data_IF_789552433480
#
_entry.id   IF_789552433480
#
_cell.length_a   1.000
_cell.length_b   1.000
_cell.length_c   1.000
_cell.angle_alpha   90.00
_cell.angle_beta   90.00
_cell.angle_gamma   90.00
#
_symmetry.space_group_name_H-M   'P 1'
#
loop_
_entity.id
_entity.type
_entity.pdbx_description
1 polymer ?
#
# COMPACT_ATOMS: atom_id res chain seq x y z
N UNK A 1 2.06 14.76 25.45
CA UNK A 1 0.91 13.95 24.95
C UNK A 1 2.21 12.54 24.08
N UNK A 2 0.68 11.80 23.14
CA UNK A 2 1.63 11.16 22.43
C UNK A 2 2.22 11.47 21.69
N UNK A 3 1.84 12.77 21.08
CA UNK A 3 2.49 13.23 19.88
C UNK A 3 4.28 13.14 19.99
N UNK A 4 4.32 14.65 21.41
CA UNK A 4 5.44 15.32 21.82
C UNK A 4 6.40 13.92 22.20
N UNK A 5 6.10 12.65 22.85
CA UNK A 5 6.72 11.53 23.10
C UNK A 5 7.46 11.25 21.74
N UNK A 6 6.50 11.19 20.95
CA UNK A 6 7.24 10.56 19.36
C UNK A 6 8.02 11.80 19.02
N UNK A 7 7.53 12.48 18.85
CA UNK A 7 8.92 13.71 18.47
C UNK A 7 10.28 13.66 19.21
N UNK A 8 10.42 13.85 20.78
CA UNK A 8 10.98 13.50 21.78
C UNK A 8 12.13 12.62 21.37
N UNK A 9 11.11 10.77 20.65
CA UNK A 9 11.96 9.89 19.96
C UNK A 9 12.86 9.71 19.13
N UNK A 10 11.90 10.79 18.44
CA UNK A 10 12.83 10.80 17.13
C UNK A 10 13.69 11.95 17.06
N UNK A 11 13.67 13.17 17.79
CA UNK A 11 14.74 13.58 17.89
C UNK A 11 16.11 13.07 19.01
N UNK A 12 15.82 12.46 19.85
CA UNK A 12 16.73 11.65 20.56
C UNK A 12 17.50 10.45 20.02
N UNK A 13 16.83 9.74 19.20
CA UNK A 13 17.63 8.99 18.49
C UNK A 13 18.25 9.22 16.66
N UNK A 14 18.06 10.52 16.64
CA UNK A 14 18.64 10.94 15.48
C UNK A 14 19.94 12.32 15.84
N UNK A 15 19.70 12.59 17.29
CA UNK A 15 20.58 13.48 17.48
C UNK A 15 20.38 14.96 17.22
N UNK A 16 18.88 15.23 17.04
CA UNK A 16 18.35 16.45 16.13
C UNK A 16 17.96 17.53 17.35
N UNK A 17 18.01 18.96 16.42
CA UNK A 17 17.93 19.94 17.29
C UNK A 17 16.39 19.94 17.09
N UNK A 18 15.79 20.99 17.96
CA UNK A 18 14.46 21.81 17.55
C UNK A 18 14.28 22.02 16.03
N UNK A 19 15.27 22.49 15.84
CA UNK A 19 15.43 23.51 14.44
C UNK A 19 15.29 22.63 13.06
N UNK A 20 16.50 21.67 13.30
CA UNK A 20 16.79 20.35 12.32
C UNK A 20 15.10 19.68 11.71
N UNK A 21 14.75 19.17 13.70
CA UNK A 21 13.46 18.83 12.84
C UNK A 21 12.37 19.61 13.09
N UNK A 22 12.61 20.62 12.84
CA UNK A 22 10.78 21.88 12.69
C UNK A 22 11.10 22.25 10.79
N UNK A 23 12.38 21.93 10.04
CA UNK A 23 13.19 22.40 9.05
C UNK A 23 13.08 21.47 8.08
N UNK A 24 12.67 20.30 8.45
CA UNK A 24 12.29 18.94 7.76
C UNK A 24 10.95 18.15 8.39
N UNK A 25 10.58 17.12 7.42
CA UNK A 25 9.87 16.23 7.71
C UNK A 25 10.39 14.88 8.18
N UNK A 26 10.34 14.09 9.44
CA UNK A 26 10.72 13.32 9.88
C UNK A 26 9.87 12.36 10.42
N UNK A 27 8.77 12.70 10.50
CA UNK A 27 7.37 12.12 10.98
C UNK A 27 6.31 12.16 10.31
N UNK A 28 5.45 11.35 10.11
CA UNK A 28 4.05 11.83 9.46
C UNK A 28 2.71 10.89 10.64
N UNK A 29 1.69 11.55 10.36
CA UNK A 29 0.63 10.89 10.64
C UNK A 29 -0.44 10.60 10.15
N UNK A 30 -1.40 9.73 10.38
CA UNK A 30 -2.68 9.75 9.95
C UNK A 30 -3.83 10.11 10.79
N UNK A 31 -4.44 11.14 10.40
CA UNK A 31 -5.65 12.01 11.24
C UNK A 31 -7.19 11.10 10.25
N UNK A 32 -7.48 10.31 10.86
CA UNK A 32 -9.67 10.62 10.01
C UNK A 32 -9.98 10.99 10.72
N UNK A 33 -10.87 11.74 9.86
CA UNK A 33 -12.58 12.68 10.40
C UNK A 33 -13.33 11.67 10.78
N UNK A 34 -14.09 11.80 11.87
CA UNK A 34 -15.21 11.15 12.51
C UNK A 34 -16.20 11.00 11.57
N UNK A 35 -16.65 10.65 10.63
CA UNK A 35 -17.38 10.24 9.23
C UNK A 35 -18.74 10.36 10.01
N UNK A 36 -19.58 11.20 9.46
CA UNK A 36 -19.96 12.49 8.76
C UNK A 36 -19.41 13.97 9.07
N UNK A 37 -19.31 14.39 8.87
CA UNK A 37 -18.63 15.97 9.07
C UNK A 37 -18.27 16.12 10.68
N UNK A 38 -17.19 15.44 11.50
CA UNK A 38 -16.89 15.70 12.64
C UNK A 38 -15.40 15.45 12.90
N UNK A 39 -14.76 16.35 13.24
CA UNK A 39 -13.29 15.93 13.97
C UNK A 39 -13.22 16.61 15.08
N UNK A 40 -13.17 15.63 16.30
CA UNK A 40 -12.61 15.17 17.82
C UNK A 40 -11.24 15.76 17.92
N UNK A 41 -11.81 15.84 19.38
CA UNK A 41 -10.71 16.98 19.93
C UNK A 41 -9.54 16.30 19.88
N UNK A 42 -9.06 15.16 20.15
CA UNK A 42 -7.95 14.27 19.38
C UNK A 42 -7.15 14.35 18.42
N UNK A 43 -8.17 14.17 17.45
CA UNK A 43 -7.50 14.42 16.02
C UNK A 43 -7.58 15.59 15.62
N UNK A 44 -8.42 16.33 15.98
CA UNK A 44 -8.23 17.92 15.88
C UNK A 44 -6.33 18.59 16.36
N UNK A 45 -6.52 18.27 17.94
CA UNK A 45 -4.97 18.51 18.74
C UNK A 45 -3.92 18.18 17.77
N UNK A 46 -4.24 16.86 17.16
CA UNK A 46 -3.06 16.21 16.37
C UNK A 46 -3.12 16.53 15.03
N UNK A 47 -3.63 17.36 14.40
CA UNK A 47 -3.07 18.25 12.89
C UNK A 47 -2.43 19.58 13.51
N UNK A 48 -2.97 20.23 14.75
CA UNK A 48 -2.63 21.79 15.37
C UNK A 48 -1.10 20.72 15.91
N UNK A 49 -0.48 19.71 16.32
CA UNK A 49 0.80 19.47 17.54
C UNK A 49 1.38 19.35 15.67
N UNK A 50 1.62 18.58 14.87
CA UNK A 50 1.73 18.43 14.05
C UNK A 50 2.12 19.37 12.91
N UNK A 51 1.28 20.36 12.57
CA UNK A 51 1.28 21.42 11.67
C UNK A 51 2.58 22.55 12.50
N UNK A 52 2.45 22.55 13.76
CA UNK A 52 3.07 23.32 14.96
C UNK A 52 4.90 22.93 14.69
N UNK A 53 5.34 21.54 15.07
CA UNK A 53 5.81 20.85 15.01
C UNK A 53 7.10 20.91 13.14
N UNK A 54 6.32 21.83 11.87
CA UNK A 54 6.99 20.97 10.82
C UNK A 54 6.39 19.64 10.68
N UNK A 55 6.03 18.75 10.86
CA UNK A 55 5.39 17.54 10.59
C UNK A 55 4.27 17.19 9.97
N UNK A 56 4.69 16.35 8.46
CA UNK A 56 3.65 16.36 7.83
C UNK A 56 2.38 15.22 8.81
N UNK A 57 0.76 15.91 8.18
CA UNK A 57 -0.07 15.27 8.66
C UNK A 57 -1.31 14.37 7.27
N UNK A 58 -1.11 13.72 7.22
CA UNK A 58 -1.98 13.41 6.31
C UNK A 58 -3.41 12.86 6.57
N UNK A 59 -4.13 13.94 5.91
CA UNK A 59 -5.39 13.81 6.51
C UNK A 59 -6.94 12.78 5.91
N UNK A 60 -7.01 11.62 6.27
CA UNK A 60 -7.57 10.38 6.13
C UNK A 60 -9.23 10.70 6.44
N UNK A 61 -10.00 11.20 5.67
CA UNK A 61 -11.30 10.68 5.67
C UNK A 61 -11.83 9.69 5.18
N UNK A 62 -12.85 8.12 6.25
CA UNK A 62 -12.94 6.95 6.32
C UNK A 62 -14.33 7.28 5.77
N UNK A 63 -14.75 7.43 4.61
CA UNK A 63 -16.42 7.85 4.47
C UNK A 63 -16.97 6.58 3.60
N UNK A 64 -17.50 5.71 4.21
CA UNK A 64 -18.20 4.57 3.91
C UNK A 64 -19.51 5.00 3.48
N UNK A 65 -19.77 4.59 1.94
CA UNK A 65 -20.86 4.39 1.13
C UNK A 65 -21.55 3.69 1.55
N UNK A 66 -23.35 4.66 1.86
CA UNK A 66 -24.22 3.59 2.62
C UNK A 66 -24.30 3.56 4.09
N UNK A 67 -23.56 3.90 4.75
CA UNK A 67 -23.61 4.49 6.27
C UNK A 67 -23.40 5.45 6.50
N UNK A 68 -21.69 6.07 6.32
CA UNK A 68 -20.87 7.23 7.27
C UNK A 68 -21.32 8.20 5.71
N UNK A 69 -21.58 7.83 4.89
CA UNK A 69 -21.66 8.56 3.67
C UNK A 69 -23.31 8.01 2.33
N UNK A 70 -23.19 9.26 1.25
CA UNK A 70 -24.37 8.98 1.02
C UNK A 70 -23.86 7.58 0.59
N UNK A 71 -24.88 7.04 -0.40
CA UNK A 71 -24.52 5.98 -0.72
C UNK A 71 -24.06 5.34 -2.36
N UNK A 72 -23.86 6.64 -2.88
CA UNK A 72 -23.22 6.58 -4.45
C UNK A 72 -21.99 7.05 -4.46
N UNK A 73 -21.29 6.60 -5.17
CA UNK A 73 -19.58 7.14 -5.10
C UNK A 73 -19.18 8.48 -5.11
N UNK A 74 -20.02 9.19 -5.74
CA UNK A 74 -19.96 11.17 -6.15
C UNK A 74 -19.90 11.63 -4.94
N UNK A 75 -21.25 10.93 -4.30
CA UNK A 75 -21.69 11.53 -3.16
C UNK A 75 -20.76 11.31 -1.63
N UNK A 76 -20.01 10.29 -2.01
CA UNK A 76 -19.26 9.98 -1.03
C UNK A 76 -17.70 10.15 -1.03
N UNK A 77 -17.66 10.51 -2.25
CA UNK A 77 -16.36 11.57 -2.64
C UNK A 77 -16.51 13.16 -2.06
N UNK A 78 -17.29 13.64 -2.80
CA UNK A 78 -18.07 14.77 -1.93
C UNK A 78 -17.76 14.70 -0.91
N UNK A 79 -18.53 13.88 0.16
CA UNK A 79 -17.88 13.95 1.59
C UNK A 79 -16.73 14.30 1.87
N UNK A 80 -16.15 13.34 1.50
CA UNK A 80 -14.65 13.32 1.51
C UNK A 80 -13.62 14.16 1.17
N UNK A 81 -13.79 14.80 0.44
CA UNK A 81 -13.41 15.94 -0.23
C UNK A 81 -13.73 17.34 0.65
N UNK A 82 -14.90 17.49 1.47
CA UNK A 82 -15.47 18.19 2.04
C UNK A 82 -14.58 17.93 3.62
N UNK A 83 -14.46 16.85 4.13
CA UNK A 83 -13.63 16.80 5.25
C UNK A 83 -12.46 16.78 5.28
N UNK A 84 -11.62 16.37 4.20
CA UNK A 84 -10.02 16.42 4.14
C UNK A 84 -9.69 18.02 3.70
N UNK A 85 -10.53 18.51 3.04
CA UNK A 85 -10.27 20.23 3.32
C UNK A 85 -10.74 21.25 4.46
N UNK A 86 -11.29 20.12 5.30
CA UNK A 86 -11.70 20.90 6.59
C UNK A 86 -10.32 20.86 7.82
N UNK A 87 -9.66 19.53 7.53
CA UNK A 87 -8.56 18.84 8.15
C UNK A 87 -7.25 20.12 7.74
N UNK A 88 -7.16 20.29 5.98
CA UNK A 88 -6.26 20.48 5.64
C UNK A 88 -6.24 22.58 6.02
N UNK A 89 -7.71 22.54 6.34
CA UNK A 89 -7.39 24.15 6.15
C UNK A 89 -6.47 24.61 8.01
N UNK A 90 -7.65 23.60 8.54
CA UNK A 90 -7.07 23.43 10.13
C UNK A 90 -5.44 23.46 10.48
N UNK A 91 -4.61 22.68 9.61
CA UNK A 91 -3.44 22.47 9.05
C UNK A 91 -2.89 23.58 8.90
N UNK A 92 -2.88 24.56 8.04
CA UNK A 92 -2.67 25.79 7.26
C UNK A 92 -3.26 26.93 8.10
N UNK A 93 -3.81 26.94 8.85
CA UNK A 93 -4.73 28.09 9.72
C UNK A 93 -3.62 27.58 11.05
N UNK A 94 -3.15 27.07 10.87
CA UNK A 94 -2.02 26.19 12.67
C UNK A 94 -0.51 26.84 12.04
N UNK A 95 -0.27 26.70 10.82
CA UNK A 95 0.98 27.04 10.71
C UNK A 95 1.20 27.26 9.14
N UNK A 96 0.97 28.18 8.38
CA UNK A 96 1.12 28.50 6.87
C UNK A 96 2.30 27.62 6.55
N UNK A 97 1.80 27.38 5.49
CA UNK A 97 2.86 25.74 4.82
C UNK A 97 3.78 24.84 5.72
N UNK A 98 2.67 24.42 6.75
CA UNK A 98 2.92 23.09 7.05
C UNK A 98 2.89 21.84 6.22
N UNK A 99 3.53 20.96 6.24
CA UNK A 99 3.35 20.12 5.18
C UNK A 99 1.85 18.97 5.83
N UNK A 100 1.18 18.78 4.47
CA UNK A 100 0.00 18.36 4.25
C UNK A 100 0.27 17.34 3.18
N UNK A 101 -0.70 16.18 3.42
CA UNK A 101 -1.32 15.49 2.50
C UNK A 101 -2.47 14.69 2.54
N UNK A 102 -3.07 14.78 1.09
CA UNK A 102 -5.09 14.37 0.72
C UNK A 102 -4.52 13.21 1.30
N UNK A 103 -5.60 12.69 2.27
CA UNK A 103 -5.74 11.49 2.40
C UNK A 103 -6.84 10.87 1.82
N UNK A 104 -7.13 9.53 1.65
CA UNK A 104 -8.69 9.13 1.65
C UNK A 104 -8.74 7.77 1.46
N UNK A 105 -9.66 6.81 2.31
CA UNK A 105 -9.55 5.33 2.52
C UNK A 105 -10.97 4.92 2.41
N UNK A 106 -11.94 5.94 1.45
CA UNK A 106 -13.56 5.58 1.24
C UNK A 106 -13.92 4.37 0.27
N UNK A 107 -15.04 3.59 0.71
CA UNK A 107 -15.67 2.45 0.19
C UNK A 107 -16.63 2.51 0.46
N UNK A 108 -17.13 1.21 -0.08
CA UNK A 108 -19.29 1.10 0.46
C UNK A 108 -18.61 0.17 1.49
N UNK A 109 -20.07 0.00 2.40
CA UNK A 109 -20.52 -1.51 2.73
C UNK A 109 -21.41 -2.19 1.62
N UNK A 110 -21.09 -3.51 2.33
CA UNK A 110 -22.24 -4.64 2.36
C UNK A 110 -23.14 -3.96 2.74
N UNK A 111 -24.34 -4.02 2.13
CA UNK A 111 -25.63 -3.72 2.57
C UNK A 111 -26.44 -4.31 3.76
N UNK A 112 -25.76 -5.41 3.35
CA UNK A 112 -26.51 -7.15 4.32
C UNK A 112 -26.25 -6.68 5.87
N UNK A 113 -24.24 -7.27 5.57
CA UNK A 113 -24.06 -7.45 7.06
C UNK A 113 -23.34 -5.86 7.56
N UNK A 114 -23.16 -4.88 7.08
CA UNK A 114 -23.22 -3.76 7.26
C UNK A 114 -21.87 -3.37 7.31
N UNK A 115 -20.78 -4.36 6.88
CA UNK A 115 -19.30 -4.46 7.15
C UNK A 115 -18.49 -4.23 5.84
N UNK A 116 -17.63 -3.11 5.91
CA UNK A 116 -16.93 -3.02 4.56
C UNK A 116 -16.16 -3.26 4.17
N UNK A 117 -16.32 -2.88 2.90
CA UNK A 117 -16.23 -4.04 1.49
C UNK A 117 -15.00 -3.22 0.81
N UNK A 118 -13.81 -3.81 0.44
CA UNK A 118 -12.28 -3.43 0.11
C UNK A 118 -12.59 -3.96 -1.31
N UNK A 119 -11.28 -3.74 -2.08
CA UNK A 119 -11.57 -4.51 -3.43
C UNK A 119 -12.50 -4.42 -4.13
N UNK A 120 -13.57 -3.78 -4.35
CA UNK A 120 -15.04 -3.76 -4.54
C UNK A 120 -15.00 -2.43 -5.91
N UNK A 121 -15.79 -2.43 -6.75
CA UNK A 121 -15.51 -1.50 -8.06
C UNK A 121 -15.84 -0.26 -7.47
N UNK A 122 -16.42 0.00 -6.17
CA UNK A 122 -16.76 1.19 -6.06
C UNK A 122 -15.61 1.46 -4.97
N UNK A 123 -14.89 0.77 -4.58
CA UNK A 123 -13.68 1.11 -3.48
C UNK A 123 -12.40 1.78 -4.18
N UNK A 124 -12.30 1.57 -5.80
CA UNK A 124 -11.79 1.25 -6.43
C UNK A 124 -12.08 2.87 -7.79
N UNK A 125 -13.32 2.69 -7.80
CA UNK A 125 -13.64 4.36 -8.44
C UNK A 125 -13.69 5.33 -7.72
N UNK A 126 -13.90 4.97 -5.84
CA UNK A 126 -13.04 5.79 -5.11
C UNK A 126 -11.65 6.45 -4.72
N UNK A 127 -10.95 5.65 -5.38
CA UNK A 127 -9.54 5.67 -5.00
C UNK A 127 -9.10 6.44 -6.17
N UNK A 128 -9.54 6.00 -7.57
CA UNK A 128 -9.39 6.96 -8.52
C UNK A 128 -10.01 8.24 -8.69
N UNK A 129 -10.81 8.73 -8.01
CA UNK A 129 -11.69 10.20 -7.98
C UNK A 129 -10.71 10.65 -7.01
N UNK A 130 -10.84 9.98 -5.53
CA UNK A 130 -9.72 10.53 -4.88
C UNK A 130 -8.17 11.40 -5.28
N UNK A 131 -7.92 10.12 -5.87
CA UNK A 131 -6.54 11.02 -6.50
C UNK A 131 -6.80 12.35 -7.69
N UNK A 132 -7.85 11.74 -8.26
CA UNK A 132 -8.25 13.19 -9.04
C UNK A 132 -8.32 14.41 -8.51
N UNK A 133 -9.02 14.12 -7.24
CA UNK A 133 -9.19 15.08 -6.14
C UNK A 133 -7.81 15.79 -5.30
N UNK A 134 -6.91 14.73 -5.31
CA UNK A 134 -5.58 15.84 -4.60
C UNK A 134 -4.70 16.36 -5.54
N UNK A 135 -4.98 15.27 -7.00
CA UNK A 135 -3.70 16.38 -8.00
C UNK A 135 -5.08 17.77 -8.20
N UNK A 136 -6.15 17.58 -8.26
CA UNK A 136 -6.70 18.71 -8.17
C UNK A 136 -6.87 20.45 -7.78
N UNK A 137 -6.37 20.17 -6.35
CA UNK A 137 -5.71 20.62 -5.21
C UNK A 137 -4.27 20.96 -5.01
N UNK A 138 -3.43 20.22 -6.21
CA UNK A 138 -1.77 20.18 -6.00
C UNK A 138 -1.31 19.73 -5.12
N UNK A 139 -2.17 18.85 -3.93
CA UNK A 139 -1.23 17.93 -2.96
C UNK A 139 -1.25 16.69 -2.92
N UNK A 140 -0.52 15.82 -2.99
CA UNK A 140 0.43 14.81 -2.76
C UNK A 140 -0.80 13.88 -2.08
N UNK A 141 -0.65 12.46 -2.66
CA UNK A 141 -2.03 11.88 -2.31
C UNK A 141 -1.55 10.07 -1.49
N UNK A 142 -2.23 10.22 -0.09
CA UNK A 142 -2.22 8.97 0.31
C UNK A 142 -3.44 7.93 -0.18
N UNK A 143 -2.85 6.93 -0.61
CA UNK A 143 -4.45 5.64 -0.69
C UNK A 143 -3.94 4.63 0.63
N UNK A 144 -5.07 3.38 0.44
CA UNK A 144 -4.53 2.48 0.47
C UNK A 144 -5.26 1.29 0.26
N UNK A 145 -4.43 0.04 0.32
CA UNK A 145 -5.63 -1.36 0.41
C UNK A 145 -5.97 -1.92 1.56
N UNK A 146 -5.98 -3.24 1.39
CA UNK A 146 -7.03 -3.64 2.65
C UNK A 146 -7.83 -4.88 1.60
N UNK A 147 -8.34 -5.53 2.58
CA UNK A 147 -9.07 -6.70 2.35
C UNK A 147 -10.37 -7.37 3.33
N UNK A 148 -11.42 -7.28 3.11
CA UNK A 148 -12.77 -7.94 3.81
C UNK A 148 -12.81 -8.73 4.13
N UNK A 149 -11.88 -9.98 3.19
CA UNK A 149 -11.61 -11.43 3.38
C UNK A 149 -11.24 -11.81 5.17
N UNK A 150 -12.14 -12.58 5.49
CA UNK A 150 -11.69 -13.04 6.87
C UNK A 150 -10.58 -14.19 6.60
N UNK A 151 -9.98 -14.67 5.88
CA UNK A 151 -8.72 -15.51 5.78
C UNK A 151 -7.68 -15.26 4.54
N UNK A 152 -6.73 -15.71 4.86
CA UNK A 152 -5.67 -15.57 3.68
C UNK A 152 -5.98 -16.55 2.38
N UNK A 153 -6.94 -16.18 1.40
CA UNK A 153 -7.52 -16.98 0.46
C UNK A 153 -7.40 -16.58 -0.88
N UNK A 154 -7.91 -16.55 -2.11
CA UNK A 154 -8.27 -16.33 -3.25
C UNK A 154 -8.52 -14.70 -3.28
N UNK A 155 -9.99 -14.85 -1.89
CA UNK A 155 -10.91 -13.20 -1.85
C UNK A 155 -9.62 -12.46 -1.41
N UNK A 156 -9.29 -12.66 -0.23
CA UNK A 156 -7.70 -11.75 0.30
C UNK A 156 -7.42 -11.28 -0.85
N UNK A 157 -6.36 -12.29 -1.71
CA UNK A 157 -5.82 -12.09 -2.76
C UNK A 157 -6.26 -10.89 -3.62
N UNK A 158 -7.11 -11.69 -4.13
CA UNK A 158 -8.01 -10.45 -5.19
C UNK A 158 -8.19 -8.96 -4.53
N UNK A 159 -9.04 -8.84 -3.58
CA UNK A 159 -9.28 -8.12 -2.43
C UNK A 159 -8.05 -6.89 -2.83
N UNK A 160 -6.80 -7.18 -1.92
CA UNK A 160 -5.85 -6.70 -1.57
C UNK A 160 -4.75 -5.99 -3.00
N UNK A 161 -5.04 -6.91 -3.99
CA UNK A 161 -4.63 -6.43 -5.48
C UNK A 161 -5.43 -5.83 -6.16
N UNK A 162 -6.88 -5.70 -5.78
CA UNK A 162 -7.40 -4.66 -6.65
C UNK A 162 -7.49 -3.48 -6.44
N UNK A 163 -7.27 -3.78 -4.77
CA UNK A 163 -7.27 -1.88 -3.56
C UNK A 163 -5.51 -1.70 -4.12
N UNK A 164 -4.39 -2.22 -4.45
CA UNK A 164 -3.21 -1.70 -4.89
C UNK A 164 -3.65 -1.03 -6.55
N UNK A 165 -3.61 -2.06 -6.64
CA UNK A 165 -3.89 -1.86 -8.42
C UNK A 165 -4.35 -0.38 -8.75
N UNK A 166 -5.80 -0.11 -8.02
CA UNK A 166 -6.56 1.03 -7.44
C UNK A 166 -5.54 2.11 -7.32
N UNK A 167 -4.96 2.14 -6.07
CA UNK A 167 -4.21 3.29 -5.20
C UNK A 167 -3.08 3.52 -6.90
N UNK A 168 -2.36 2.72 -7.08
CA UNK A 168 -1.43 3.09 -8.00
C UNK A 168 -1.98 3.74 -9.61
N UNK A 169 -2.82 2.99 -10.40
CA UNK A 169 -3.58 3.98 -11.33
C UNK A 169 -4.14 5.30 -10.64
N UNK A 170 -4.42 5.34 -9.77
CA UNK A 170 -5.29 6.98 -9.30
C UNK A 170 -3.93 7.74 -9.08
N UNK A 171 -2.55 7.31 -9.22
CA UNK A 171 -1.47 8.22 -8.85
C UNK A 171 -1.13 8.44 -7.44
N UNK A 172 -0.88 7.62 -6.60
CA UNK A 172 -0.84 7.49 -5.40
C UNK A 172 0.57 7.49 -4.59
N UNK A 173 0.87 8.95 -3.59
CA UNK A 173 2.14 9.30 -3.64
C UNK A 173 2.27 8.05 -2.65
N UNK A 174 2.05 7.82 -1.69
CA UNK A 174 1.80 6.70 -0.38
C UNK A 174 1.05 5.26 -0.59
N UNK A 175 1.06 4.25 -0.28
CA UNK A 175 -0.25 3.30 -0.46
C UNK A 175 -0.37 2.79 1.38
N UNK A 176 -1.04 2.92 2.42
CA UNK A 176 -0.40 2.10 3.43
C UNK A 176 -1.91 0.79 3.37
N UNK A 177 -1.70 -0.01 4.24
CA UNK A 177 -1.79 -1.31 4.80
C UNK A 177 -1.89 -2.35 3.21
N UNK A 178 -1.10 -2.14 2.63
CA UNK A 178 -0.82 -2.57 1.49
C UNK A 178 -0.28 -4.48 1.65
N UNK A 179 -0.51 -5.19 2.78
CA UNK A 179 0.15 -6.04 3.21
C UNK A 179 -0.34 -6.46 4.37
N UNK A 180 -0.86 -7.85 4.92
CA UNK A 180 -1.17 -8.62 6.11
C UNK A 180 -2.87 -8.16 6.56
N UNK A 181 -3.56 -7.24 5.55
CA UNK A 181 -4.56 -6.67 6.31
C UNK A 181 -6.05 -7.96 6.37
N UNK A 182 -7.03 -8.37 7.13
CA UNK A 182 -8.09 -8.84 7.16
C UNK A 182 -9.37 -8.54 7.87
N UNK A 183 -10.21 -8.94 7.83
CA UNK A 183 -11.13 -8.79 8.23
C UNK A 183 -11.54 -7.13 8.01
N UNK A 184 -11.18 -6.74 6.84
CA UNK A 184 -12.13 -5.02 7.28
C UNK A 184 -10.86 -4.35 8.03
N UNK A 185 -9.89 -4.69 8.33
CA UNK A 185 -8.91 -3.94 9.47
C UNK A 185 -8.97 -4.58 11.03
N UNK A 186 -9.49 -5.59 11.42
CA UNK A 186 -9.82 -5.86 12.28
C UNK A 186 -8.32 -7.37 12.99
N UNK A 187 -8.35 -7.68 11.85
CA UNK A 187 -6.81 -8.86 12.26
C UNK A 187 -5.63 -8.56 11.27
N UNK A 188 -4.75 -9.30 11.75
CA UNK A 188 -3.15 -9.24 10.97
C UNK A 188 -2.91 -10.49 10.90
N UNK A 189 -2.45 -10.91 9.20
CA UNK A 189 -2.48 -12.58 9.44
C UNK A 189 -1.33 -12.40 8.59
N UNK A 190 -0.20 -13.19 9.29
CA UNK A 190 1.60 -13.55 8.94
C UNK A 190 1.36 -13.86 7.39
N UNK A 191 0.47 -15.14 7.19
CA UNK A 191 0.32 -15.75 5.10
C UNK A 191 -0.16 -14.60 4.52
N UNK A 192 -1.04 -13.52 5.28
CA UNK A 192 -1.50 -13.19 4.44
C UNK A 192 -0.31 -11.64 4.26
N UNK A 193 0.57 -11.52 4.92
CA UNK A 193 1.38 -10.50 5.03
C UNK A 193 2.71 -10.94 3.77
N UNK A 194 2.88 -12.45 3.99
CA UNK A 194 3.78 -12.74 2.87
C UNK A 194 3.29 -12.95 1.69
N UNK A 195 2.18 -13.46 1.41
CA UNK A 195 1.40 -13.33 -0.10
C UNK A 195 1.15 -11.59 -0.61
N UNK A 196 0.70 -10.91 0.32
CA UNK A 196 0.73 -9.66 -0.49
C UNK A 196 2.00 -9.02 -0.95
N UNK A 197 3.33 -9.22 0.21
CA UNK A 197 4.52 -9.01 -0.63
C UNK A 197 5.16 -9.81 -1.93
N UNK A 198 4.35 -10.79 -1.80
CA UNK A 198 4.63 -11.06 -2.80
C UNK A 198 3.98 -10.55 -4.49
N UNK A 199 3.06 -10.17 -4.14
CA UNK A 199 2.07 -8.91 -4.61
C UNK A 199 2.73 -7.34 -4.85
N UNK A 200 3.54 -6.73 -3.63
CA UNK A 200 3.83 -6.09 -4.35
C UNK A 200 5.17 -5.65 -4.89
N UNK A 201 6.00 -6.89 -5.14
CA UNK A 201 7.24 -7.25 -5.18
C UNK A 201 6.91 -7.67 -6.93
N UNK A 202 5.89 -8.00 -7.07
CA UNK A 202 5.65 -8.43 -8.82
C UNK A 202 5.16 -6.97 -9.20
N UNK A 203 4.07 -6.35 -8.74
CA UNK A 203 4.33 -4.85 -8.91
C UNK A 203 5.44 -4.08 -8.79
N UNK A 204 6.56 -4.32 -8.13
CA UNK A 204 7.66 -3.60 -8.17
C UNK A 204 8.61 -3.71 -9.50
N UNK A 205 8.65 -4.92 -9.72
CA UNK A 205 9.50 -5.38 -10.88
C UNK A 205 8.64 -4.85 -12.12
N UNK A 206 7.34 -5.32 -12.35
CA UNK A 206 6.54 -4.90 -13.28
C UNK A 206 6.72 -3.32 -13.91
N UNK A 207 7.30 -2.15 -12.88
CA UNK A 207 7.58 -1.02 -13.07
C UNK A 207 8.58 -0.85 -12.75
N UNK A 208 9.83 -2.01 -13.40
CA UNK A 208 11.16 -1.37 -13.71
C UNK A 208 11.13 -1.27 -15.25
N UNK A 209 11.94 -0.22 -15.22
CA UNK A 209 12.48 0.02 -16.69
C UNK A 209 12.69 -1.29 -17.45
N UNK A 210 12.08 -1.62 -18.50
CA UNK A 210 12.89 -2.97 -19.30
C UNK A 210 13.74 -1.95 -20.22
N UNK A 211 15.08 -2.47 -20.64
CA UNK A 211 15.91 -2.20 -21.25
C UNK A 211 15.96 -2.59 -22.67
N UNK A 212 16.24 -1.81 -23.52
CA UNK A 212 16.07 -2.12 -25.07
C UNK A 212 17.51 -1.64 -25.80
N UNK A 213 18.49 -1.86 -25.26
CA UNK A 213 19.92 -2.09 -25.69
C UNK A 213 20.08 -3.08 -26.77
N UNK A 214 21.30 -3.20 -27.10
CA UNK A 214 21.92 -4.60 -28.72
C UNK A 214 21.74 -5.84 -28.11
N UNK A 215 22.07 -5.39 -26.43
CA UNK A 215 22.29 -7.15 -25.98
C UNK A 215 21.45 -7.46 -25.27
N UNK A 216 20.19 -6.91 -24.61
CA UNK A 216 19.02 -6.73 -24.30
C UNK A 216 18.06 -7.63 -25.48
N UNK A 217 18.52 -7.19 -26.88
CA UNK A 217 17.67 -7.17 -28.09
C UNK A 217 17.80 -8.35 -28.39
N UNK A 218 19.09 -9.06 -27.74
CA UNK A 218 19.23 -9.98 -28.43
C UNK A 218 19.29 -11.05 -29.78
N UNK A 219 19.78 -10.07 -30.79
CA UNK A 219 19.56 -9.65 -31.77
C UNK A 219 20.82 -11.30 -32.94
N UNK A 220 21.96 -11.19 -32.12
CA UNK A 220 22.88 -12.43 -32.59
C UNK A 220 21.97 -13.76 -31.98
N UNK A 221 21.51 -14.08 -31.02
CA UNK A 221 20.75 -15.51 -30.22
C UNK A 221 19.64 -16.12 -31.28
N UNK A 222 19.03 -14.83 -31.48
CA UNK A 222 17.81 -14.65 -32.76
C UNK A 222 18.61 -14.98 -34.06
N UNK A 223 19.40 -15.11 -34.87
CA UNK A 223 20.07 -15.23 -35.95
C UNK A 223 20.74 -16.61 -36.31
N UNK A 224 21.01 -17.05 -34.48
CA UNK A 224 21.80 -18.61 -34.71
C UNK A 224 20.70 -19.73 -34.58
N UNK A 225 19.90 -19.27 -34.23
CA UNK A 225 18.33 -20.43 -33.55
C UNK A 225 17.98 -20.47 -35.38
N UNK A 226 18.14 -21.81 -35.99
CA UNK A 226 17.21 -21.90 -36.76
C UNK A 226 15.69 -21.76 -36.40
N UNK A 227 14.73 -21.60 -37.67
CA UNK A 227 13.01 -21.61 -37.40
C UNK A 227 12.95 -22.68 -36.95
N UNK A 228 11.62 -22.79 -35.94
CA UNK A 228 11.48 -24.02 -34.94
C UNK A 228 12.80 -24.92 -34.38
N UNK A 229 13.72 -24.31 -33.85
CA UNK A 229 14.93 -24.23 -32.33
C UNK A 229 14.05 -24.14 -31.38
N UNK A 230 14.81 -23.38 -30.50
CA UNK A 230 14.50 -23.56 -29.06
C UNK A 230 16.21 -22.40 -28.38
N UNK A 231 15.72 -21.91 -27.11
CA UNK A 231 16.96 -20.37 -27.27
C UNK A 231 17.89 -21.42 -25.80
N UNK A 232 17.06 -22.37 -25.18
CA UNK A 232 17.96 -22.76 -23.85
C UNK A 232 19.43 -23.05 -24.04
N UNK A 233 20.04 -23.16 -25.37
CA UNK A 233 21.59 -23.62 -25.01
C UNK A 233 22.39 -22.61 -26.11
N UNK A 234 21.42 -21.38 -26.14
CA UNK A 234 22.20 -20.20 -26.64
C UNK A 234 23.08 -19.45 -25.10
N UNK A 235 24.10 -18.86 -25.65
CA UNK A 235 24.94 -18.12 -25.28
C UNK A 235 24.37 -16.81 -23.98
N UNK A 236 23.62 -16.30 -24.62
CA UNK A 236 22.32 -15.52 -24.32
C UNK A 236 21.76 -15.71 -23.25
N UNK A 237 20.88 -17.31 -23.25
CA UNK A 237 20.01 -17.59 -22.09
C UNK A 237 20.78 -18.26 -20.96
N UNK A 238 22.07 -19.02 -21.43
CA UNK A 238 22.84 -19.43 -20.61
C UNK A 238 23.59 -18.75 -19.61
N UNK A 239 23.99 -17.24 -19.78
CA UNK A 239 24.57 -16.34 -19.27
C UNK A 239 23.37 -15.76 -18.32
N UNK A 240 22.38 -15.77 -18.46
CA UNK A 240 20.81 -15.03 -17.63
C UNK A 240 20.17 -15.70 -17.16
N UNK A 241 19.85 -17.24 -16.86
CA UNK A 241 18.88 -17.72 -16.70
C UNK A 241 18.73 -18.17 -15.32
N UNK A 242 19.22 -17.98 -14.62
CA UNK A 242 19.31 -17.74 -12.79
C UNK A 242 18.86 -16.38 -12.52
N UNK A 243 18.65 -15.50 -13.16
CA UNK A 243 19.17 -14.19 -13.16
C UNK A 243 17.56 -12.87 -14.00
N UNK A 244 17.40 -13.54 -14.97
CA UNK A 244 16.41 -12.53 -15.70
C UNK A 244 15.11 -12.37 -15.39
N UNK A 245 14.96 -13.48 -15.22
CA UNK A 245 13.53 -13.38 -14.20
C UNK A 245 13.00 -13.30 -12.91
N UNK A 246 12.06 -12.84 -12.53
CA UNK A 246 11.64 -12.39 -11.50
C UNK A 246 11.56 -13.34 -10.68
N UNK A 247 12.02 -14.17 -9.71
CA UNK A 247 11.69 -15.61 -8.83
C UNK A 247 11.00 -14.68 -7.49
N UNK A 248 9.29 -15.70 -7.63
CA UNK A 248 8.75 -15.56 -6.66
C UNK A 248 8.81 -16.09 -5.35
N UNK A 249 8.32 -15.20 -4.23
CA UNK A 249 8.62 -15.51 -2.62
C UNK A 249 7.60 -16.73 -2.44
N UNK A 250 6.42 -16.88 -3.02
CA UNK A 250 5.65 -17.74 -2.83
C UNK A 250 4.53 -18.65 -3.88
N UNK A 251 4.58 -17.62 -4.94
CA UNK A 251 4.51 -18.62 -6.11
C UNK A 251 4.98 -20.02 -6.47
N UNK A 252 4.25 -21.12 -6.52
CA UNK A 252 4.93 -22.30 -7.60
C UNK A 252 4.85 -22.11 -8.82
N UNK A 253 5.78 -22.12 -9.44
CA UNK A 253 5.41 -21.90 -11.16
C UNK A 253 6.00 -23.59 -11.62
N UNK A 254 5.98 -25.10 -10.78
CA UNK A 254 6.35 -26.29 -11.05
C UNK A 254 5.14 -26.91 -11.82
N UNK A 255 4.90 -27.96 -12.57
CA UNK A 255 3.97 -28.64 -13.15
C UNK A 255 3.57 -29.05 -12.09
N UNK A 256 2.35 -29.53 -12.26
CA UNK A 256 1.34 -30.64 -11.53
C UNK A 256 1.75 -31.90 -10.46
N UNK A 257 2.59 -32.89 -11.67
CA UNK A 257 3.11 -34.25 -11.11
C UNK A 257 4.53 -33.52 -9.72
N UNK A 258 5.04 -32.13 -10.49
CA UNK A 258 6.38 -32.02 -9.66
C UNK A 258 5.39 -31.27 -8.11
N UNK A 259 4.40 -30.96 -8.29
CA UNK A 259 3.73 -30.27 -7.15
C UNK A 259 3.09 -31.38 -6.16
N UNK A 260 2.56 -32.04 -7.10
CA UNK A 260 2.02 -33.54 -6.03
C UNK A 260 3.23 -34.08 -5.11
N UNK A 261 4.44 -34.38 -5.97
CA UNK A 261 5.79 -34.78 -5.52
C UNK A 261 6.16 -34.41 -3.98
N UNK A 262 6.10 -32.60 -4.10
CA UNK A 262 6.44 -32.01 -3.29
C UNK A 262 5.52 -31.35 -2.17
N UNK A 263 4.81 -32.25 -2.09
CA UNK A 263 3.57 -32.35 -1.03
C UNK A 263 2.30 -31.60 -1.24
N UNK A 264 1.89 -31.06 -2.22
CA UNK A 264 0.88 -30.61 -2.77
C UNK A 264 0.44 -29.24 -1.57
N UNK A 265 1.44 -28.03 -1.32
CA UNK A 265 1.10 -27.27 -0.48
C UNK A 265 0.88 -26.23 -1.50
N UNK A 266 -0.12 -25.88 -0.23
CA UNK A 266 -0.94 -24.41 -1.26
C UNK A 266 -0.09 -23.13 -0.33
N UNK A 267 -0.64 -21.70 -1.04
CA UNK A 267 0.26 -20.37 -1.03
C UNK A 267 0.35 -20.60 0.64
N UNK A 268 -0.58 -20.40 1.04
CA UNK A 268 -0.86 -20.12 2.44
C UNK A 268 -0.14 -20.79 3.07
N UNK A 269 -0.01 -22.42 2.87
CA UNK A 269 0.88 -23.18 3.66
C UNK A 269 2.58 -22.69 3.49
N UNK A 270 2.94 -22.67 2.41
CA UNK A 270 4.02 -22.28 1.91
C UNK A 270 4.34 -20.78 2.81
N UNK A 271 3.54 -20.00 2.70
CA UNK A 271 3.57 -18.23 3.47
C UNK A 271 4.18 -18.79 5.05
N UNK A 272 2.68 -19.63 5.77
CA UNK A 272 3.45 -20.32 6.98
C UNK A 272 5.21 -20.50 7.16
N UNK A 273 5.20 -21.15 6.34
CA UNK A 273 7.30 -22.02 6.41
C UNK A 273 8.29 -20.56 6.58
N UNK A 274 7.38 -19.97 5.35
CA UNK A 274 8.40 -18.54 5.41
C UNK A 274 8.24 -17.65 6.42
N UNK A 275 6.81 -17.45 7.19
CA UNK A 275 7.39 -16.43 8.19
C UNK A 275 7.50 -16.79 9.74
N UNK A 276 7.71 -18.25 9.65
CA UNK A 276 8.01 -19.03 10.90
C UNK A 276 9.55 -19.44 10.79
N UNK A 277 10.20 -19.69 9.63
CA UNK A 277 11.50 -19.41 9.13
C UNK A 277 12.36 -18.25 9.59
N UNK A 278 11.73 -17.22 9.18
CA UNK A 278 12.11 -15.61 9.11
C UNK A 278 11.86 -15.43 11.21
N UNK A 279 10.85 -15.69 11.47
CA UNK A 279 11.06 -15.51 13.30
C UNK A 279 12.19 -16.87 13.95
N UNK A 280 12.26 -17.89 13.64
CA UNK A 280 13.16 -18.83 14.00
C UNK A 280 14.55 -17.91 13.84
N UNK A 281 14.85 -17.61 12.89
CA UNK A 281 16.38 -17.11 12.69
C UNK A 281 16.63 -15.69 13.03
N UNK A 282 15.64 -15.13 13.50
CA UNK A 282 15.57 -13.55 14.13
C UNK A 282 16.79 -13.61 15.07
N UNK A 283 17.95 -12.60 14.66
CA UNK A 283 18.94 -12.02 15.29
C UNK A 283 18.50 -10.62 15.88
N UNK A 284 18.31 -10.26 17.24
CA UNK A 284 17.94 -8.90 17.18
C UNK A 284 18.84 -7.60 17.27
N UNK A 285 19.30 -6.88 17.15
CA UNK A 285 20.20 -6.19 16.54
C UNK A 285 21.02 -5.92 17.76
N UNK A 286 22.58 -5.75 17.25
CA UNK A 286 23.16 -5.90 18.84
C UNK A 286 23.40 -4.24 19.12
N UNK A 287 23.06 -4.09 20.33
CA UNK A 287 22.52 -2.83 20.75
C UNK A 287 23.74 -1.67 21.44
#
# INVERSE_FOLDING_TARGET
>A
GQTEQSFLFIQTALGLSDKEFSDNVWATTVINSNSPRMLDIPMAQGIIDFAKAGQMTVITPFCLAGAMAPITVSGALVLQHAEALAGIVLSQMTKPGAPVSYGGFSSNVDMKSGSPAFGTPEHLKMQLGAGQLARFIDLPWRSAAGSASNTSDAQGAHENTMGLWGAVLAGANMVIHGAGWLEGGLTFGFEKLICDVEALQTMAEMFAPTSADIEEQAYNAIKDVAPGGHFFSTQHTMARFDTEFYSPIVADLTNYGTWEANGSLTADKRATKIWQEIINNFEPPKK
#
